data_IF_732235705782
#
_entry.id   IF_732235705782
#
_cell.length_a   1.000
_cell.length_b   1.000
_cell.length_c   1.000
_cell.angle_alpha   90.00
_cell.angle_beta   90.00
_cell.angle_gamma   90.00
#
_symmetry.space_group_name_H-M   'P 1'
#
loop_
_entity.id
_entity.type
_entity.pdbx_description
1 polymer ?
#
# COMPACT_ATOMS: atom_id res chain seq x y z
N UNK A 1 -5.16 -12.65 -11.27
CA UNK A 1 -3.80 -11.25 -11.51
C UNK A 1 -4.53 -10.36 -11.18
N UNK A 2 -3.69 -10.29 -9.99
CA UNK A 2 -4.08 -8.29 -9.28
C UNK A 2 -3.78 -7.48 -10.47
N UNK A 3 -4.19 -6.06 -10.60
CA UNK A 3 -3.89 -4.88 -11.93
C UNK A 3 -3.59 -4.07 -10.86
N UNK A 4 -3.65 -4.27 -9.71
CA UNK A 4 -2.96 -3.02 -8.67
C UNK A 4 -1.14 -2.78 -9.05
N UNK A 5 -0.77 -2.13 -9.37
CA UNK A 5 0.35 -1.19 -9.18
C UNK A 5 1.51 -1.13 -7.62
N UNK A 6 2.06 -2.54 -7.24
CA UNK A 6 2.03 -2.19 -5.37
C UNK A 6 3.09 -0.79 -5.24
N UNK A 7 4.29 -1.11 -6.12
CA UNK A 7 5.08 0.51 -5.66
C UNK A 7 4.22 1.76 -6.03
N UNK A 8 3.31 1.53 -6.58
CA UNK A 8 2.70 3.47 -6.80
C UNK A 8 1.72 3.38 -5.58
N UNK A 9 1.01 2.10 -5.04
CA UNK A 9 0.25 2.24 -3.84
C UNK A 9 1.48 2.78 -2.45
N UNK A 10 2.75 2.10 -2.64
CA UNK A 10 3.33 2.15 -1.41
C UNK A 10 4.24 3.67 -1.43
N UNK A 11 4.15 4.16 -3.13
CA UNK A 11 4.70 5.95 -2.76
C UNK A 11 3.76 6.54 -2.29
N UNK A 12 2.49 6.61 -2.38
CA UNK A 12 1.39 7.41 -1.81
C UNK A 12 1.44 7.75 -0.14
N UNK A 13 1.89 6.31 0.21
CA UNK A 13 2.28 6.59 1.92
C UNK A 13 4.03 6.73 2.28
N UNK A 14 4.64 7.23 1.11
CA UNK A 14 5.80 8.10 1.45
C UNK A 14 7.06 6.23 1.18
N UNK A 15 6.42 5.45 0.60
CA UNK A 15 7.15 4.07 0.70
C UNK A 15 7.96 4.10 -0.72
N UNK A 16 8.10 2.67 -1.23
CA UNK A 16 8.39 2.51 -2.68
C UNK A 16 8.36 1.22 -3.23
N UNK A 17 8.48 0.85 -3.97
CA UNK A 17 8.58 -0.44 -4.73
C UNK A 17 8.69 -0.55 -6.38
N UNK A 18 8.21 -1.98 -6.68
CA UNK A 18 7.81 -2.40 -7.94
C UNK A 18 6.08 -2.81 -8.26
N UNK A 19 6.24 -3.19 -9.64
CA UNK A 19 4.80 -3.50 -9.98
C UNK A 19 4.03 -4.43 -8.88
N UNK A 20 5.25 -5.26 -8.93
CA UNK A 20 4.23 -6.68 -7.51
C UNK A 20 4.88 -6.56 -6.29
N UNK A 21 5.58 -5.30 -5.76
CA UNK A 21 5.68 -5.37 -4.76
C UNK A 21 6.39 -4.38 -3.85
N UNK A 22 6.00 -3.53 -2.87
CA UNK A 22 6.61 -1.99 -2.24
C UNK A 22 6.75 -2.48 -0.90
N UNK A 23 6.74 -1.22 0.00
CA UNK A 23 6.89 -1.25 1.17
C UNK A 23 6.83 0.19 1.61
N UNK A 24 6.56 0.31 2.93
CA UNK A 24 6.32 1.70 3.62
C UNK A 24 6.30 1.68 4.52
N UNK A 25 7.19 3.16 5.47
CA UNK A 25 7.28 2.77 6.91
C UNK A 25 6.37 3.99 7.21
N UNK A 26 5.26 3.96 8.30
CA UNK A 26 4.64 5.03 8.99
C UNK A 26 4.94 4.74 10.53
N UNK A 27 4.15 5.95 11.13
CA UNK A 27 4.37 6.31 12.57
C UNK A 27 3.64 4.70 13.12
N UNK A 28 3.82 4.53 14.41
CA UNK A 28 3.36 2.85 15.31
C UNK A 28 1.26 3.97 15.31
N UNK A 29 1.59 5.19 15.90
CA UNK A 29 0.18 5.62 16.09
C UNK A 29 -0.95 6.11 14.49
N UNK A 30 -0.33 5.31 13.17
CA UNK A 30 -1.01 5.66 12.43
C UNK A 30 -1.06 4.44 11.54
N UNK A 31 -0.50 3.13 12.08
CA UNK A 31 -0.26 1.91 11.42
C UNK A 31 -1.40 1.38 11.20
N UNK A 32 -2.78 1.28 12.29
CA UNK A 32 -3.93 0.25 11.94
C UNK A 32 -4.68 0.84 10.98
N UNK A 33 -4.54 2.45 10.83
CA UNK A 33 -5.56 2.96 9.92
C UNK A 33 -4.64 2.98 8.41
N UNK A 34 -3.70 3.08 8.35
CA UNK A 34 -2.91 2.80 6.63
C UNK A 34 -2.80 1.29 6.36
N UNK A 35 -2.95 0.43 7.26
CA UNK A 35 -3.51 -0.96 7.33
C UNK A 35 -4.82 -1.28 6.65
N UNK A 36 -5.28 -0.72 7.45
CA UNK A 36 -6.96 -0.63 6.74
C UNK A 36 -7.27 -0.41 5.66
N UNK A 37 -6.64 0.95 5.33
CA UNK A 37 -6.58 1.61 3.83
C UNK A 37 -5.88 0.80 2.94
N UNK A 38 -5.04 0.26 2.65
CA UNK A 38 -3.71 -0.51 2.18
C UNK A 38 -5.14 -2.04 1.76
N UNK A 39 -5.75 -2.79 2.74
CA UNK A 39 -6.19 -3.80 2.73
C UNK A 39 -7.70 -3.33 1.98
N UNK A 40 -8.22 -2.47 1.82
CA UNK A 40 -9.04 -1.71 0.78
C UNK A 40 -8.97 -1.30 -0.58
N UNK A 41 -8.15 -1.02 -0.64
CA UNK A 41 -7.37 -0.57 -1.83
C UNK A 41 -7.31 -1.96 -2.75
N UNK A 42 -6.10 -2.57 -2.03
CA UNK A 42 -5.64 -3.41 -2.77
C UNK A 42 -6.81 -4.60 -3.04
N UNK A 43 -8.32 -4.48 -2.37
CA UNK A 43 -9.66 -6.23 -2.09
C UNK A 43 -10.30 -5.22 -3.53
N UNK A 44 -10.50 -3.80 -3.45
CA UNK A 44 -11.14 -3.32 -4.16
C UNK A 44 -10.84 -3.13 -5.46
N UNK A 45 -9.32 -2.85 -6.24
CA UNK A 45 -8.84 -2.38 -7.15
C UNK A 45 -8.16 -3.82 -7.73
N UNK A 46 -7.52 -4.81 -6.98
CA UNK A 46 -7.11 -6.06 -7.61
C UNK A 46 -8.08 -6.84 -7.72
#
# INVERSE_FOLDING_TARGET
SSQVHVGNLMLEFGGGGHAAAGTCQVANDRADKILQSLVQRITLEG
#
